data_IF_714228452551
#
_entry.id   IF_714228452551
#
_cell.length_a   1.000
_cell.length_b   1.000
_cell.length_c   1.000
_cell.angle_alpha   90.00
_cell.angle_beta   90.00
_cell.angle_gamma   90.00
#
_symmetry.space_group_name_H-M   'P 1'
#
loop_
_entity.id
_entity.type
_entity.pdbx_description
1 polymer ?
#
# COMPACT_ATOMS: atom_id res chain seq x y z
N UNK A 1 9.29 8.15 25.63
CA UNK A 1 9.29 6.03 25.52
C UNK A 1 9.23 6.75 23.68
N UNK A 2 10.16 5.50 23.25
CA UNK A 2 10.58 5.33 21.58
C UNK A 2 10.06 4.60 20.68
N UNK A 3 8.62 5.02 19.88
CA UNK A 3 7.75 3.89 19.21
C UNK A 3 8.63 2.76 18.69
N UNK A 4 9.45 2.87 18.54
CA UNK A 4 10.66 1.81 17.88
C UNK A 4 10.52 0.57 18.83
N UNK A 5 10.21 0.69 20.24
CA UNK A 5 9.78 -1.26 20.97
C UNK A 5 8.79 -1.58 20.20
N UNK A 6 7.62 -1.12 20.20
CA UNK A 6 6.40 -1.30 19.68
C UNK A 6 6.54 -2.30 18.41
N UNK A 7 7.06 -2.19 17.20
CA UNK A 7 7.31 -2.84 15.89
C UNK A 7 8.21 -3.77 16.17
N UNK A 8 9.33 -3.84 17.15
CA UNK A 8 10.24 -4.64 16.71
C UNK A 8 9.75 -5.95 17.17
N UNK A 9 10.88 -6.76 16.02
CA UNK A 9 10.38 -8.43 15.96
C UNK A 9 8.77 -8.93 15.68
N UNK A 10 8.00 -7.77 15.30
CA UNK A 10 6.73 -8.18 14.73
C UNK A 10 7.15 -8.25 12.83
N UNK A 11 6.33 -8.89 12.99
CA UNK A 11 6.06 -9.48 10.87
C UNK A 11 5.14 -8.05 10.58
N UNK A 12 5.26 -7.48 9.58
CA UNK A 12 4.57 -6.62 8.85
C UNK A 12 4.39 -6.88 7.45
N UNK A 13 3.36 -7.38 6.53
CA UNK A 13 2.61 -7.34 5.32
C UNK A 13 2.35 -5.89 4.89
N UNK A 14 3.41 -5.64 3.96
CA UNK A 14 2.65 -4.49 3.02
C UNK A 14 2.78 -4.97 1.62
N UNK A 15 2.07 -4.46 1.11
CA UNK A 15 1.06 -4.90 -0.50
C UNK A 15 1.07 -3.80 -1.15
N UNK A 16 1.99 -3.88 -2.59
CA UNK A 16 2.19 -2.67 -3.15
C UNK A 16 3.89 -2.16 -2.92
N UNK A 17 4.81 -3.14 -2.65
CA UNK A 17 5.78 -2.46 -2.37
C UNK A 17 7.50 -1.92 -3.07
N UNK A 18 6.66 -2.72 -4.52
CA UNK A 18 7.26 -2.19 -5.53
C UNK A 18 7.42 -1.18 -5.94
N UNK A 19 6.11 -0.20 -5.59
CA UNK A 19 6.26 1.00 -5.68
C UNK A 19 6.94 2.12 -4.93
N UNK A 20 7.18 3.48 -5.01
CA UNK A 20 8.05 4.22 -4.23
C UNK A 20 7.71 4.14 -2.67
N UNK A 21 6.80 4.51 -2.26
CA UNK A 21 5.82 4.35 -0.91
C UNK A 21 6.50 3.23 -0.12
N UNK A 22 6.44 2.51 -0.89
CA UNK A 22 6.34 0.86 -0.64
C UNK A 22 7.65 0.36 -0.10
N UNK A 23 8.59 1.03 -1.08
CA UNK A 23 10.13 0.34 -0.81
C UNK A 23 10.59 0.93 0.34
N UNK A 24 9.93 2.68 0.44
CA UNK A 24 10.43 3.80 1.93
C UNK A 24 9.75 3.04 3.10
N UNK A 25 8.50 2.22 3.13
CA UNK A 25 8.10 1.68 4.29
C UNK A 25 8.71 0.71 4.68
N UNK A 26 9.36 -0.62 3.84
CA UNK A 26 9.81 -1.79 3.78
C UNK A 26 11.13 -1.28 4.81
N UNK A 27 11.78 -0.14 4.27
CA UNK A 27 13.21 0.01 4.58
C UNK A 27 13.02 1.04 6.51
N UNK A 28 11.96 1.69 6.54
CA UNK A 28 11.47 1.86 7.95
C UNK A 28 11.02 1.26 8.59
N UNK A 29 10.23 0.40 8.40
CA UNK A 29 10.42 -1.19 9.32
C UNK A 29 11.05 -1.87 9.75
N UNK A 30 12.40 -2.04 8.51
CA UNK A 30 13.74 -3.08 8.79
C UNK A 30 14.52 -1.87 10.08
N UNK A 31 14.53 -0.48 10.01
CA UNK A 31 15.06 -0.07 11.06
C UNK A 31 14.50 0.54 12.24
N UNK A 32 13.24 -0.27 12.18
CA UNK A 32 12.44 -0.09 13.67
C UNK A 32 12.40 -1.63 14.53
N UNK A 33 13.69 -2.30 13.38
CA UNK A 33 13.35 -3.41 14.19
C UNK A 33 12.44 -4.80 13.74
N UNK A 34 11.30 -4.36 12.49
CA UNK A 34 10.32 -5.11 12.23
C UNK A 34 10.72 -5.97 10.91
N UNK A 35 10.01 -6.50 10.63
CA UNK A 35 10.12 -8.01 9.70
C UNK A 35 8.65 -7.77 8.74
N UNK A 36 9.60 -6.69 7.33
CA UNK A 36 9.26 -6.48 6.36
C UNK A 36 8.56 -7.64 5.42
N UNK A 37 7.49 -8.10 4.98
CA UNK A 37 7.23 -8.89 4.42
C UNK A 37 5.87 -8.35 2.70
N UNK A 38 6.64 -8.43 2.40
CA UNK A 38 6.35 -7.95 1.08
C UNK A 38 5.33 -8.46 0.12
N UNK A 39 4.19 -8.23 -0.19
CA UNK A 39 3.39 -8.86 -1.31
C UNK A 39 2.89 -8.23 -2.65
N UNK A 40 2.98 -8.52 -3.71
CA UNK A 40 3.38 -7.70 -4.80
C UNK A 40 3.29 -8.92 -6.16
N UNK A 41 2.67 -8.12 -7.14
CA UNK A 41 2.59 -9.33 -8.31
C UNK A 41 3.96 -9.46 -8.98
N UNK A 42 4.73 -8.88 -9.19
CA UNK A 42 6.03 -9.26 -9.70
C UNK A 42 6.88 -8.50 -8.41
N UNK A 43 8.20 -9.47 -8.23
CA UNK A 43 9.41 -9.29 -7.92
C UNK A 43 9.72 -8.19 -8.41
N UNK A 44 10.31 -7.03 -8.33
CA UNK A 44 10.91 -5.77 -8.40
C UNK A 44 11.72 -4.98 -7.30
N UNK A 45 12.97 -5.36 -7.52
CA UNK A 45 13.73 -4.53 -5.94
C UNK A 45 14.11 -3.23 -6.31
N UNK A 46 14.00 -2.62 -7.29
CA UNK A 46 14.83 -1.70 -8.07
C UNK A 46 14.99 -0.35 -7.01
N UNK A 47 13.79 -0.28 -6.42
CA UNK A 47 13.35 1.13 -5.72
C UNK A 47 13.88 0.50 -4.42
N UNK A 48 14.01 -0.57 -3.85
CA UNK A 48 15.04 -1.29 -2.34
C UNK A 48 15.98 -1.09 -2.59
N UNK A 49 16.69 -1.05 -3.77
CA UNK A 49 18.55 -1.31 -3.85
C UNK A 49 18.46 0.49 -4.19
N UNK A 50 17.69 0.90 -4.10
CA UNK A 50 18.18 2.19 -4.74
C UNK A 50 18.14 2.94 -2.92
N UNK A 51 17.42 2.81 -2.31
CA UNK A 51 17.63 3.41 -0.97
C UNK A 51 17.71 1.86 0.38
N UNK A 52 18.40 1.10 0.19
CA UNK A 52 18.60 0.12 0.93
C UNK A 52 19.59 -0.46 0.24
N UNK A 53 20.94 -0.84 1.07
CA UNK A 53 21.92 -1.47 0.33
C UNK A 53 21.67 -3.09 0.87
N UNK A 54 20.71 -3.51 2.17
CA UNK A 54 20.46 -5.23 2.45
C UNK A 54 19.04 -5.19 1.84
N UNK A 55 18.60 -4.64 0.87
CA UNK A 55 17.07 -5.07 -0.23
C UNK A 55 17.08 -6.51 -0.24
N UNK A 56 17.92 -7.49 -0.34
CA UNK A 56 17.98 -8.70 -0.74
C UNK A 56 17.42 -9.42 0.54
N UNK A 57 17.86 -8.93 1.68
CA UNK A 57 17.13 -9.76 2.68
C UNK A 57 15.44 -8.92 3.21
N UNK A 58 14.92 -8.79 2.47
CA UNK A 58 13.85 -8.39 2.41
C UNK A 58 13.19 -9.80 1.90
N UNK A 59 11.71 -10.39 2.72
CA UNK A 59 11.56 -11.33 2.41
C UNK A 59 9.97 -10.71 1.38
N UNK A 60 9.95 -11.55 0.03
CA UNK A 60 9.06 -11.00 -0.97
C UNK A 60 8.65 -12.23 -1.05
N UNK A 61 7.28 -11.96 -1.13
CA UNK A 61 5.98 -13.23 -1.47
C UNK A 61 5.11 -12.68 -3.02
N UNK A 62 5.16 -13.35 -3.89
CA UNK A 62 4.13 -13.47 -4.80
C UNK A 62 2.75 -13.73 -4.85
N UNK A 63 2.03 -12.39 -5.36
CA UNK A 63 1.17 -13.07 -5.44
C UNK A 63 0.23 -11.49 -5.84
N UNK A 64 -1.60 -12.29 -6.56
CA UNK A 64 -2.53 -11.35 -6.84
C UNK A 64 -3.13 -10.88 -5.25
N UNK A 65 -3.01 -8.97 -4.73
CA UNK A 65 -4.06 -8.88 -4.40
C UNK A 65 -5.87 -9.47 -4.38
N UNK A 66 -5.95 -10.02 -5.36
CA UNK A 66 -7.40 -10.58 -5.74
C UNK A 66 -7.36 -11.73 -5.07
N UNK A 67 -6.54 -12.44 -4.81
CA UNK A 67 -6.39 -13.52 -4.45
C UNK A 67 -6.43 -14.03 -3.30
N UNK A 68 -7.43 -13.94 -2.71
CA UNK A 68 -7.46 -14.02 -0.91
C UNK A 68 -7.09 -15.38 -0.23
N UNK A 69 -6.73 -16.45 -1.13
CA UNK A 69 -6.52 -17.61 -0.67
C UNK A 69 -5.18 -17.34 -0.33
N UNK A 70 -4.58 -17.12 -1.13
CA UNK A 70 -2.49 -16.72 -1.17
C UNK A 70 -2.40 -15.84 -0.25
N UNK A 71 -3.20 -14.44 0.05
CA UNK A 71 -2.92 -13.64 0.93
C UNK A 71 -3.35 -14.16 2.43
N UNK A 72 -3.95 -14.87 2.51
CA UNK A 72 -4.00 -15.93 4.04
C UNK A 72 -3.06 -16.96 4.34
N UNK A 73 -2.52 -17.69 2.86
CA UNK A 73 -1.29 -18.51 3.39
C UNK A 73 0.11 -17.65 3.49
N UNK A 74 0.19 -16.50 2.67
CA UNK A 74 1.41 -15.82 3.26
C UNK A 74 0.99 -15.23 4.92
N UNK A 75 0.20 -14.75 5.13
CA UNK A 75 0.01 -14.11 6.70
C UNK A 75 0.03 -15.32 7.43
N UNK A 76 -0.28 -16.58 7.05
CA UNK A 76 -0.26 -17.97 8.67
C UNK A 76 1.43 -17.91 8.27
N UNK A 77 2.21 -18.29 7.25
CA UNK A 77 3.61 -18.68 6.86
C UNK A 77 4.52 -17.59 7.77
N UNK A 78 4.31 -16.22 7.88
CA UNK A 78 5.12 -15.29 8.48
C UNK A 78 4.64 -14.49 9.52
N UNK A 79 3.17 -15.19 10.11
CA UNK A 79 2.79 -14.89 11.68
C UNK A 79 2.15 -13.62 11.40
N UNK A 80 2.12 -12.71 10.31
CA UNK A 80 1.42 -11.53 10.31
C UNK A 80 0.80 -10.65 11.24
N UNK A 81 1.49 -9.52 11.59
CA UNK A 81 0.77 -8.87 12.75
C UNK A 81 0.41 -7.18 12.65
N UNK A 82 0.63 -7.14 11.63
CA UNK A 82 0.35 -5.91 11.21
C UNK A 82 0.35 -5.59 9.32
N UNK A 83 -0.30 -4.80 8.89
CA UNK A 83 -0.66 -4.49 7.37
C UNK A 83 -0.33 -3.39 7.26
N UNK A 84 0.15 -2.70 6.07
CA UNK A 84 0.47 -1.64 5.23
C UNK A 84 -0.20 -1.38 4.08
N UNK A 85 -1.21 -1.40 3.70
CA UNK A 85 -2.11 -1.75 2.30
C UNK A 85 -1.56 -0.71 1.16
N UNK A 86 -0.20 -0.45 0.35
CA UNK A 86 -0.45 0.42 -0.65
C UNK A 86 -0.77 -0.15 -2.02
N UNK A 87 -1.04 -1.69 -2.53
CA UNK A 87 -1.29 -2.30 -4.22
C UNK A 87 -2.64 -1.41 -4.26
N UNK A 88 -2.70 -0.71 -5.51
CA UNK A 88 -3.29 -0.10 -6.17
C UNK A 88 -2.64 0.92 -7.27
N UNK A 89 -3.74 0.15 -8.28
CA UNK A 89 -3.87 1.06 -9.86
C UNK A 89 -4.12 2.67 -9.78
N UNK A 90 -3.33 3.73 -10.36
CA UNK A 90 -3.71 4.81 -10.44
C UNK A 90 -4.02 5.18 -11.68
N UNK A 91 -4.42 6.81 -11.36
CA UNK A 91 -5.24 6.94 -12.63
C UNK A 91 -5.46 6.89 -13.91
N UNK A 92 -4.25 6.13 -14.61
CA UNK A 92 -4.23 6.16 -15.98
C UNK A 92 -4.54 5.06 -16.37
N UNK A 93 -4.07 3.98 -15.15
CA UNK A 93 -4.23 2.47 -14.99
C UNK A 93 -6.00 2.08 -15.26
N UNK A 94 -6.56 2.98 -14.14
CA UNK A 94 -7.84 2.74 -13.85
C UNK A 94 -8.69 3.08 -15.28
N UNK A 95 -8.06 4.13 -15.86
CA UNK A 95 -8.49 4.97 -17.06
C UNK A 95 -8.90 3.59 -18.39
N UNK A 96 -7.58 3.44 -18.33
CA UNK A 96 -6.99 2.25 -19.11
C UNK A 96 -7.77 1.29 -19.35
N UNK A 97 -7.95 0.50 -18.18
CA UNK A 97 -8.67 -0.69 -17.86
C UNK A 97 -9.59 -0.54 -16.45
N UNK A 98 -10.78 -0.23 -16.60
CA UNK A 98 -11.88 0.28 -15.46
C UNK A 98 -12.03 -1.02 -14.49
N UNK A 99 -12.85 -2.31 -15.93
CA UNK A 99 -13.07 -3.23 -14.80
C UNK A 99 -11.61 -4.35 -14.15
N UNK A 100 -10.84 -4.20 -14.51
CA UNK A 100 -9.34 -4.76 -14.12
C UNK A 100 -8.80 -3.78 -12.70
N UNK A 101 -8.90 -2.61 -12.72
CA UNK A 101 -8.55 -1.59 -11.95
C UNK A 101 -9.51 -1.89 -10.36
N UNK A 102 -10.67 -1.50 -10.95
CA UNK A 102 -12.02 -2.27 -10.02
C UNK A 102 -11.49 -3.48 -8.68
N UNK A 103 -11.27 -4.57 -9.69
CA UNK A 103 -10.68 -6.04 -9.52
C UNK A 103 -9.60 -5.65 -7.98
N UNK A 104 -8.97 -4.62 -8.68
CA UNK A 104 -7.76 -4.89 -7.86
C UNK A 104 -7.58 -3.61 -6.73
N UNK A 105 -8.14 -2.21 -6.79
CA UNK A 105 -8.76 -1.57 -6.27
C UNK A 105 -9.62 -1.62 -4.98
N UNK A 106 -10.77 -2.30 -5.52
CA UNK A 106 -11.81 -2.27 -4.65
C UNK A 106 -11.65 -4.02 -4.23
N UNK A 107 -11.41 -4.83 -4.89
CA UNK A 107 -11.27 -6.21 -4.18
C UNK A 107 -9.98 -6.52 -3.49
N UNK A 108 -9.17 -5.82 -3.72
CA UNK A 108 -7.96 -6.12 -2.89
C UNK A 108 -7.77 -5.35 -1.65
N UNK A 109 -8.83 -4.18 -1.63
CA UNK A 109 -9.02 -3.74 -0.56
C UNK A 109 -9.71 -4.40 0.33
N UNK A 110 -10.82 -5.17 0.23
CA UNK A 110 -12.35 -5.59 0.64
C UNK A 110 -11.10 -6.81 1.45
N UNK A 111 -10.23 -7.60 0.32
CA UNK A 111 -9.66 -8.73 0.48
C UNK A 111 -8.29 -8.46 2.10
N UNK A 112 -7.78 -7.15 1.98
CA UNK A 112 -6.84 -6.64 3.20
C UNK A 112 -7.95 -6.76 4.52
N UNK A 113 -8.97 -5.94 4.21
CA UNK A 113 -10.17 -6.00 5.16
C UNK A 113 -10.20 -7.27 5.90
N UNK A 114 -10.91 -7.90 5.09
CA UNK A 114 -11.23 -9.60 5.54
C UNK A 114 -9.79 -10.13 6.48
N UNK A 115 -8.24 -9.69 5.53
CA UNK A 115 -7.29 -10.73 6.09
C UNK A 115 -7.45 -10.27 7.69
N UNK A 116 -7.64 -8.67 7.51
CA UNK A 116 -7.34 -8.08 9.22
C UNK A 116 -8.36 -9.22 10.55
N UNK A 117 -9.58 -8.82 9.92
CA UNK A 117 -10.85 -9.32 10.46
C UNK A 117 -10.24 -11.66 10.70
N UNK A 118 -10.30 -11.79 9.81
CA UNK A 118 -10.22 -13.57 9.92
C UNK A 118 -8.94 -13.58 10.65
N UNK A 119 -7.89 -12.75 10.82
CA UNK A 119 -6.49 -13.03 11.55
C UNK A 119 -6.39 -12.52 12.56
N UNK A 120 -7.69 -11.23 13.18
CA UNK A 120 -7.36 -10.91 14.29
C UNK A 120 -6.06 -9.59 14.69
N UNK A 121 -6.16 -9.00 13.32
CA UNK A 121 -4.77 -8.15 13.09
C UNK A 121 -5.56 -6.42 13.80
N UNK A 122 -4.94 -6.06 14.34
CA UNK A 122 -5.45 -4.51 14.98
C UNK A 122 -4.46 -3.82 14.26
N UNK A 123 -3.51 -3.79 13.66
CA UNK A 123 -2.34 -2.98 13.12
C UNK A 123 -2.57 -2.98 11.69
N UNK A 124 -3.54 -2.15 11.44
CA UNK A 124 -3.73 -2.13 9.84
C UNK A 124 -3.71 -0.52 9.35
N UNK A 125 -2.70 -0.30 8.49
CA UNK A 125 -3.45 0.89 7.69
C UNK A 125 -3.01 0.86 5.80
N UNK A 126 -3.76 1.74 5.39
CA UNK A 126 -4.22 1.80 4.31
C UNK A 126 -3.76 3.13 2.92
N UNK A 127 -3.22 2.66 2.30
CA UNK A 127 -3.64 4.30 1.25
C UNK A 127 -4.33 4.99 0.34
N UNK A 128 -5.27 5.73 1.05
CA UNK A 128 -6.28 6.48 0.34
C UNK A 128 -5.60 7.40 -0.54
N UNK A 129 -6.10 8.45 -0.81
CA UNK A 129 -5.51 9.75 -1.83
C UNK A 129 -5.95 11.18 -1.59
N UNK A 130 -5.88 11.92 -1.72
CA UNK A 130 -6.19 13.68 -1.70
C UNK A 130 -7.12 13.80 -2.91
N UNK A 131 -7.03 12.69 -4.03
CA UNK A 131 -7.85 12.47 -5.31
C UNK A 131 -9.39 12.15 -4.45
N UNK A 132 -9.53 11.35 -3.58
CA UNK A 132 -11.14 10.80 -2.62
C UNK A 132 -11.73 11.98 -2.68
N UNK A 133 -11.50 12.85 -1.96
CA UNK A 133 -12.85 14.21 -1.76
C UNK A 133 -12.94 14.89 -3.13
N UNK A 134 -12.60 14.80 -4.25
CA UNK A 134 -12.75 15.06 -5.28
C UNK A 134 -14.25 14.56 -6.39
N UNK A 135 -14.63 13.79 -5.46
CA UNK A 135 -16.22 13.33 -5.70
C UNK A 135 -16.70 13.81 -5.46
N UNK A 136 -17.62 15.47 -5.41
CA UNK A 136 -18.99 15.52 -5.23
C UNK A 136 -18.98 17.37 -4.91
N UNK A 137 -18.05 17.66 -5.04
CA UNK A 137 -18.52 19.68 -4.58
C UNK A 137 -17.33 20.34 -5.08
N UNK A 138 -16.74 19.51 -5.78
CA UNK A 138 -15.44 20.68 -6.92
C UNK A 138 -15.59 20.15 -8.58
N UNK A 139 -15.14 21.40 -8.92
CA UNK A 139 -15.11 21.84 -10.13
C UNK A 139 -13.77 20.25 -11.35
N UNK A 140 -13.51 19.61 -9.93
CA UNK A 140 -12.35 18.87 -10.30
C UNK A 140 -12.94 17.71 -11.02
N UNK A 141 -12.07 17.30 -12.11
CA UNK A 141 -13.03 15.70 -12.69
C UNK A 141 -12.86 14.71 -11.64
N UNK A 142 -13.67 14.63 -11.46
CA UNK A 142 -14.11 12.89 -10.85
C UNK A 142 -13.31 11.96 -11.92
N UNK A 143 -12.32 11.05 -10.79
CA UNK A 143 -11.76 9.85 -11.49
C UNK A 143 -12.29 8.32 -10.52
N UNK A 144 -12.33 7.67 -11.89
CA UNK A 144 -12.42 5.98 -11.29
C UNK A 144 -11.16 5.92 -9.52
N UNK A 145 -10.24 6.16 -9.76
CA UNK A 145 -8.99 5.47 -8.89
C UNK A 145 -9.90 7.02 -7.76
N UNK A 146 -10.02 8.01 -7.81
CA UNK A 146 -11.38 8.79 -6.54
C UNK A 146 -12.03 8.33 -6.17
N UNK A 147 -12.93 7.44 -7.27
CA UNK A 147 -13.58 6.44 -6.84
C UNK A 147 -13.75 5.06 -5.56
N UNK A 148 -13.06 4.38 -6.17
CA UNK A 148 -11.99 3.46 -5.55
C UNK A 148 -11.20 3.26 -4.21
N UNK A 149 -10.53 4.91 -4.00
CA UNK A 149 -10.33 5.08 -2.62
C UNK A 149 -11.43 5.75 -1.83
N UNK A 150 -12.64 6.39 -1.81
CA UNK A 150 -14.02 6.99 -1.40
C UNK A 150 -13.84 5.56 -0.65
N UNK A 151 -14.47 4.65 -1.96
CA UNK A 151 -15.21 3.50 -1.71
C UNK A 151 -14.14 2.54 -0.28
N UNK A 152 -12.91 2.48 -0.69
CA UNK A 152 -11.97 1.91 0.56
C UNK A 152 -12.16 2.60 1.96
N UNK A 153 -12.50 3.60 2.14
CA UNK A 153 -12.26 4.15 2.99
C UNK A 153 -14.11 3.91 3.81
N UNK A 154 -14.71 3.86 2.90
CA UNK A 154 -16.34 3.69 3.44
C UNK A 154 -16.26 2.18 4.01
N UNK A 155 -15.37 0.98 3.24
CA UNK A 155 -15.41 -0.52 3.33
C UNK A 155 -14.72 -0.21 4.99
N UNK A 156 -13.58 0.44 5.00
CA UNK A 156 -13.03 0.28 6.43
C UNK A 156 -13.92 0.93 7.38
N UNK A 157 -14.61 1.78 7.17
CA UNK A 157 -15.51 2.28 8.30
C UNK A 157 -16.78 1.35 8.89
N UNK A 158 -17.19 0.27 7.35
CA UNK A 158 -18.10 -0.73 7.78
C UNK A 158 -17.10 -1.82 8.76
N UNK A 159 -16.45 -2.17 8.13
CA UNK A 159 -15.54 -3.27 9.09
C UNK A 159 -15.18 -2.75 10.04
N UNK A 160 -15.07 -1.44 11.19
CA UNK A 160 -14.65 -0.91 12.12
C UNK A 160 -16.10 -1.06 12.89
N UNK A 161 -17.23 -0.87 12.49
CA UNK A 161 -18.83 -0.71 12.69
C UNK A 161 -18.91 -2.06 13.07
N UNK A 162 -19.38 -2.97 12.15
CA UNK A 162 -19.72 -4.64 12.25
C UNK A 162 -18.95 -5.31 12.43
N UNK A 163 -17.71 -5.04 12.80
CA UNK A 163 -16.36 -6.30 13.47
C UNK A 163 -15.27 -5.59 13.82
N UNK A 164 -15.65 -4.77 14.46
CA UNK A 164 -14.23 -3.85 15.11
C UNK A 164 -12.76 -4.06 14.71
N UNK A 165 -12.85 -4.19 13.37
CA UNK A 165 -11.30 -3.85 12.79
C UNK A 165 -11.15 -2.74 12.41
N UNK A 166 -10.35 -2.31 13.47
CA UNK A 166 -9.20 -1.25 13.55
C UNK A 166 -8.49 -1.02 12.07
N UNK A 167 -8.46 0.36 11.65
CA UNK A 167 -7.73 0.82 10.30
C UNK A 167 -7.39 2.17 9.94
N UNK A 168 -6.26 2.72 9.60
CA UNK A 168 -6.32 4.00 9.39
C UNK A 168 -6.14 4.08 7.89
N UNK A 169 -7.06 5.33 7.24
CA UNK A 169 -6.57 5.49 6.18
C UNK A 169 -5.80 6.82 5.72
N UNK A 170 -4.68 7.22 5.17
CA UNK A 170 -3.87 7.88 5.06
C UNK A 170 -4.45 8.46 3.43
N UNK A 171 -4.60 9.62 3.32
CA UNK A 171 -4.64 10.53 2.06
C UNK A 171 -3.33 11.35 1.53
N UNK A 172 -2.41 10.67 1.43
CA UNK A 172 -0.82 10.95 0.72
C UNK A 172 -1.44 12.24 0.00
N UNK A 173 -0.88 13.61 -0.51
CA UNK A 173 -0.68 14.26 -0.97
C UNK A 173 0.31 13.79 -2.32
N UNK A 174 1.02 14.98 -3.02
CA UNK A 174 2.10 14.84 -3.95
C UNK A 174 2.93 14.20 -3.45
N UNK A 175 3.75 12.99 -3.56
CA UNK A 175 4.82 12.24 -2.93
C UNK A 175 5.89 12.12 -4.33
N UNK A 176 7.08 13.04 -3.65
CA UNK A 176 8.65 13.17 -4.64
C UNK A 176 9.66 12.48 -3.47
N UNK A 177 11.28 12.30 -4.29
CA UNK A 177 11.69 12.06 -3.62
C UNK A 177 12.19 10.49 -4.46
N UNK A 178 13.64 10.10 -4.29
CA UNK A 178 14.18 8.61 -4.47
C UNK A 178 13.21 7.80 -4.76
N UNK A 179 12.94 7.07 -5.78
CA UNK A 179 12.35 6.21 -6.51
C UNK A 179 11.02 6.20 -6.67
N UNK A 180 10.48 7.86 -6.87
CA UNK A 180 9.34 8.64 -7.37
C UNK A 180 9.76 8.86 -9.00
N UNK A 181 9.55 7.60 -9.82
CA UNK A 181 10.18 7.97 -11.55
C UNK A 181 8.62 7.50 -12.27
N UNK A 182 7.88 7.00 -11.28
CA UNK A 182 6.27 6.90 -12.53
C UNK A 182 5.26 7.70 -11.60
N UNK A 183 4.15 7.92 -12.35
CA UNK A 183 2.69 8.56 -12.59
C UNK A 183 2.52 10.06 -12.62
N UNK A 184 1.63 10.48 -12.97
CA UNK A 184 1.19 11.78 -13.23
C UNK A 184 2.48 12.69 -12.15
N UNK A 185 2.27 12.35 -10.79
CA UNK A 185 2.83 13.48 -10.37
C UNK A 185 4.70 13.33 -9.93
N UNK A 186 5.03 12.53 -10.74
CA UNK A 186 6.51 12.12 -10.64
C UNK A 186 7.44 13.12 -11.18
N UNK A 187 6.69 14.01 -11.95
CA UNK A 187 7.58 14.80 -13.00
C UNK A 187 8.81 15.98 -11.90
N UNK A 188 8.31 16.24 -10.33
CA UNK A 188 9.55 16.51 -9.98
C UNK A 188 10.54 15.99 -9.45
N UNK A 189 10.94 14.73 -9.20
CA UNK A 189 11.26 13.70 -8.71
C UNK A 189 12.35 13.80 -10.18
N UNK A 190 11.39 13.49 -11.21
CA UNK A 190 12.46 13.31 -12.25
C UNK A 190 13.18 14.28 -12.68
N UNK A 191 12.60 15.32 -12.82
CA UNK A 191 13.35 16.58 -13.24
C UNK A 191 14.25 17.05 -12.35
N UNK A 192 14.65 16.87 -10.72
CA UNK A 192 15.56 16.85 -9.60
C UNK A 192 17.33 15.14 -10.06
N UNK A 193 16.04 14.01 -10.34
CA UNK A 193 17.34 13.09 -11.04
C UNK A 193 18.16 13.52 -12.28
N UNK A 194 17.57 14.04 -13.39
CA UNK A 194 18.24 14.55 -14.30
C UNK A 194 19.31 15.68 -14.24
N UNK A 195 18.97 16.62 -13.66
CA UNK A 195 19.73 17.41 -13.30
C UNK A 195 20.76 17.59 -12.70
N UNK A 196 21.24 16.42 -12.12
CA UNK A 196 22.39 16.24 -11.51
C UNK A 196 23.10 15.15 -12.36
N UNK A 197 23.04 14.91 -13.81
CA UNK A 197 24.04 14.45 -14.65
C UNK A 197 24.27 15.76 -15.09
#
# INVERSE_FOLDING_TARGET
MSHSTELAGKAVLITGAAGCIGAWVAKQLRELGATPVVFDIAENRERLNLIMPDAEAVIWELGDITDFKRLLEVAETHNIEGIIHLAALQVPFCKADPVGSTRINVMGSIHILELARQRGITRMSYASSVAAPAMGDNDWLATLYGAHKICGEQMAAVYWQDWAVPSVGIRPAVIYGPGRDQGMSAAPSVALMAAEV
#
